data_IF_318706949929
#
_entry.id   IF_318706949929
#
_cell.length_a   1.000
_cell.length_b   1.000
_cell.length_c   1.000
_cell.angle_alpha   90.00
_cell.angle_beta   90.00
_cell.angle_gamma   90.00
#
_symmetry.space_group_name_H-M   'P 1'
#
loop_
_entity.id
_entity.type
_entity.pdbx_description
1 polymer ?
#
# COMPACT_ATOMS: atom_id res chain seq x y z
N UNK A 1 -8.39 35.59 -3.22
CA UNK A 1 -8.93 34.69 -3.04
C UNK A 1 -8.36 33.98 -2.00
N UNK A 2 -9.24 33.06 -1.19
CA UNK A 2 -9.10 32.21 0.36
C UNK A 2 -8.67 30.87 0.33
N UNK A 3 -7.19 31.09 -0.10
CA UNK A 3 -6.31 29.61 -0.37
C UNK A 3 -7.24 29.38 1.61
N UNK A 4 -8.36 27.73 1.82
CA UNK A 4 -8.17 27.61 2.52
C UNK A 4 -6.84 26.80 2.70
N UNK A 5 -6.32 26.99 3.69
CA UNK A 5 -5.10 26.40 4.41
C UNK A 5 -5.52 25.38 5.07
N UNK A 6 -5.50 24.25 4.63
CA UNK A 6 -6.62 23.07 5.42
C UNK A 6 -5.43 22.58 6.25
N UNK A 7 -5.54 22.87 7.55
CA UNK A 7 -4.61 23.08 8.52
C UNK A 7 -4.39 21.75 8.45
N UNK A 8 -2.50 21.44 8.72
CA UNK A 8 -2.25 20.06 8.77
C UNK A 8 -2.66 19.45 10.22
N UNK A 9 -3.60 18.67 9.60
CA UNK A 9 -4.25 17.76 10.51
C UNK A 9 -3.07 17.00 10.94
N UNK A 10 -2.58 17.04 12.53
CA UNK A 10 -1.66 16.75 13.11
C UNK A 10 -1.48 15.54 13.14
N UNK A 11 -1.48 14.95 12.02
CA UNK A 11 -1.49 13.54 11.47
C UNK A 11 -0.45 12.69 12.55
N UNK A 12 -0.80 11.68 13.22
CA UNK A 12 0.14 10.89 14.07
C UNK A 12 1.41 10.51 12.91
N UNK A 13 1.52 10.38 11.65
CA UNK A 13 2.30 10.41 10.22
C UNK A 13 1.75 11.85 9.41
N UNK A 14 2.80 12.81 9.79
CA UNK A 14 2.65 14.00 8.77
C UNK A 14 3.15 13.70 7.61
N UNK A 15 4.76 13.11 7.57
CA UNK A 15 4.83 13.14 6.39
C UNK A 15 4.38 11.63 4.85
N UNK A 16 3.78 10.66 5.79
CA UNK A 16 3.07 9.57 5.49
C UNK A 16 1.98 10.39 4.40
N UNK A 17 1.05 11.32 5.75
CA UNK A 17 0.01 11.68 5.14
C UNK A 17 -0.07 12.96 4.03
N UNK A 18 1.06 13.61 3.87
CA UNK A 18 1.64 14.46 2.10
C UNK A 18 1.55 13.24 1.37
N UNK A 19 2.41 12.11 1.40
CA UNK A 19 3.00 11.72 0.04
C UNK A 19 1.24 10.71 -0.26
N UNK A 20 0.51 10.44 0.64
CA UNK A 20 -0.69 9.71 0.65
C UNK A 20 -1.22 10.76 -0.40
N UNK A 21 -1.73 12.63 0.09
CA UNK A 21 -2.26 13.28 -0.52
C UNK A 21 -1.74 13.71 -2.14
N UNK A 22 -0.25 13.14 -2.27
CA UNK A 22 -0.12 13.63 -3.83
C UNK A 22 0.17 12.50 -4.57
N UNK A 23 -0.10 11.12 -4.05
CA UNK A 23 -0.83 10.48 -4.56
C UNK A 23 -2.22 10.30 -5.08
N UNK A 24 -2.50 10.69 -3.84
CA UNK A 24 -4.15 11.09 -4.57
C UNK A 24 -4.05 12.28 -5.23
N UNK A 25 -3.39 13.45 -5.56
CA UNK A 25 -3.38 14.30 -6.60
C UNK A 25 -2.90 13.55 -7.83
N UNK A 26 -2.17 12.48 -8.24
CA UNK A 26 -1.50 11.99 -9.14
C UNK A 26 -2.39 10.86 -9.86
N UNK A 27 -2.86 9.71 -9.21
CA UNK A 27 -3.64 8.68 -9.02
C UNK A 27 -4.83 9.22 -9.36
N UNK A 28 -5.70 9.57 -8.49
CA UNK A 28 -7.12 10.16 -7.77
C UNK A 28 -7.42 9.59 -6.79
N UNK A 29 -8.21 9.95 -5.53
CA UNK A 29 -8.50 9.96 -4.26
C UNK A 29 -9.42 8.29 -4.21
N UNK A 30 -9.66 7.77 -5.13
CA UNK A 30 -10.67 6.90 -5.05
C UNK A 30 -9.16 5.64 -4.90
N UNK A 31 -8.66 5.68 -6.36
CA UNK A 31 -7.60 4.48 -6.24
C UNK A 31 -6.94 4.55 -5.18
N UNK A 32 -6.44 5.34 -4.31
CA UNK A 32 -5.70 5.06 -3.78
C UNK A 32 -6.11 4.68 -1.71
N UNK A 33 -7.36 5.35 -1.81
CA UNK A 33 -7.96 5.47 -0.56
C UNK A 33 -8.64 3.57 -0.86
N UNK A 34 -9.04 3.43 -1.58
CA UNK A 34 -8.99 1.88 -1.94
C UNK A 34 -7.94 1.22 -1.50
N UNK A 35 -7.01 1.62 -2.04
CA UNK A 35 -5.69 0.09 -2.01
C UNK A 35 -4.82 0.65 -0.22
N UNK A 36 -5.07 1.68 0.46
CA UNK A 36 -5.16 2.06 2.27
C UNK A 36 -6.06 1.21 2.29
N UNK A 37 -7.61 1.02 2.07
CA UNK A 37 -8.35 0.35 2.90
C UNK A 37 -7.99 -1.18 2.66
N UNK A 38 -7.75 -1.92 1.65
CA UNK A 38 -7.38 -2.88 1.61
C UNK A 38 -5.96 -3.26 2.26
N UNK A 39 -5.00 -2.50 2.17
CA UNK A 39 -3.57 -2.51 3.03
C UNK A 39 -4.00 -2.81 4.20
N UNK A 40 -5.17 -1.98 4.93
CA UNK A 40 -5.61 -2.22 6.34
C UNK A 40 -6.42 -3.35 6.64
N UNK A 41 -6.74 -4.11 5.42
CA UNK A 41 -7.33 -5.08 5.86
C UNK A 41 -7.04 -6.23 5.85
N UNK A 42 -5.71 -6.44 5.90
CA UNK A 42 -4.58 -7.55 5.45
C UNK A 42 -4.18 -7.86 4.43
N UNK A 43 -4.43 -6.76 3.20
CA UNK A 43 -3.96 -7.21 2.30
C UNK A 43 -2.92 -6.35 1.60
N UNK A 44 -1.28 -7.32 1.18
CA UNK A 44 -0.37 -6.35 1.06
C UNK A 44 -0.46 -5.26 -0.35
N UNK A 45 -1.09 -4.47 -0.14
CA UNK A 45 -1.25 -3.48 -1.54
C UNK A 45 -1.06 -2.12 -0.76
N UNK A 46 -0.71 -1.80 0.78
CA UNK A 46 0.16 -0.24 1.07
C UNK A 46 0.15 -1.06 2.12
N UNK A 47 1.37 -0.09 2.97
CA UNK A 47 2.56 -0.48 4.11
C UNK A 47 3.31 0.81 3.98
N UNK A 48 2.93 1.66 4.79
CA UNK A 48 3.70 2.94 5.41
C UNK A 48 4.32 2.58 7.38
N UNK A 49 5.23 3.33 7.19
CA UNK A 49 5.87 3.64 8.39
C UNK A 49 6.34 4.37 8.96
N UNK A 50 5.72 5.01 9.98
CA UNK A 50 6.79 6.86 10.44
C UNK A 50 6.67 6.78 11.90
N UNK A 51 7.68 7.18 12.62
CA UNK A 51 8.01 7.85 13.92
C UNK A 51 7.49 6.43 14.33
N UNK A 52 7.73 4.99 14.54
CA UNK A 52 7.53 3.78 15.08
C UNK A 52 5.78 3.65 15.12
N UNK A 53 5.05 4.27 13.80
CA UNK A 53 4.54 3.79 13.74
C UNK A 53 3.66 3.55 12.44
N UNK A 54 3.25 2.12 12.06
CA UNK A 54 2.44 1.24 10.61
C UNK A 54 0.98 1.81 10.29
N UNK A 55 0.52 1.40 9.12
CA UNK A 55 -0.47 1.65 8.21
C UNK A 55 -0.29 0.88 7.27
N UNK A 56 -0.90 -0.43 7.30
CA UNK A 56 -1.54 -1.14 6.36
C UNK A 56 -0.27 -2.63 6.42
N UNK A 57 -0.36 -3.31 5.51
CA UNK A 57 0.28 -4.49 5.69
C UNK A 57 1.57 -5.00 4.74
N UNK A 58 2.42 -4.95 5.77
CA UNK A 58 3.52 -5.23 4.93
C UNK A 58 3.36 -6.23 4.24
N UNK A 59 4.03 -6.22 2.49
CA UNK A 59 3.96 -7.04 1.94
C UNK A 59 5.09 -8.60 2.48
N UNK A 60 4.85 -9.33 2.63
CA UNK A 60 5.93 -9.96 2.85
C UNK A 60 7.07 -10.44 1.83
N UNK A 61 8.08 -9.85 1.93
CA UNK A 61 9.25 -9.93 0.88
C UNK A 61 9.31 -11.90 0.38
N UNK A 62 8.74 -12.53 1.42
CA UNK A 62 8.30 -14.37 0.65
C UNK A 62 7.28 -14.13 0.78
N UNK A 63 6.45 -13.61 -0.51
CA UNK A 63 5.18 -15.21 -0.95
C UNK A 63 5.81 -16.17 -0.87
N UNK A 64 5.23 -17.27 -0.25
CA UNK A 64 5.27 -18.45 -0.73
C UNK A 64 5.72 -19.08 -2.38
N UNK A 65 6.96 -19.23 -2.31
CA UNK A 65 7.60 -19.26 -3.68
C UNK A 65 6.15 -20.19 -4.44
N UNK A 66 5.36 -20.06 -5.01
CA UNK A 66 4.40 -20.89 -5.57
C UNK A 66 5.26 -21.80 -6.58
N UNK A 67 5.99 -22.93 -6.06
CA UNK A 67 6.57 -23.72 -7.17
C UNK A 67 5.40 -24.08 -8.08
N UNK A 68 5.70 -23.46 -8.86
CA UNK A 68 5.31 -24.46 -10.27
C UNK A 68 5.52 -25.01 -10.80
N UNK A 69 4.19 -26.56 -10.25
CA UNK A 69 4.75 -27.90 -10.38
C UNK A 69 5.21 -28.16 -11.81
N UNK A 70 6.92 -28.40 -11.66
CA UNK A 70 7.13 -28.86 -13.18
C UNK A 70 6.52 -29.72 -13.28
N UNK A 71 5.61 -29.41 -14.72
CA UNK A 71 5.00 -30.70 -14.98
C UNK A 71 6.08 -31.73 -15.66
N UNK A 72 6.85 -32.82 -14.99
CA UNK A 72 7.57 -33.72 -15.72
C UNK A 72 6.81 -34.35 -16.12
N UNK A 73 6.26 -34.50 -17.57
CA UNK A 73 5.70 -35.50 -18.66
C UNK A 73 6.08 -35.59 -20.06
N UNK A 74 8.10 -35.28 -20.24
CA UNK A 74 8.26 -35.97 -21.46
C UNK A 74 9.71 -37.18 -21.11
N UNK A 75 8.99 -37.95 -20.41
CA UNK A 75 10.00 -39.88 -20.53
C UNK A 75 8.28 -40.79 -20.54
N UNK A 76 7.47 -41.35 -21.83
CA UNK A 76 7.31 -42.43 -21.35
C UNK A 76 6.59 -42.50 -22.94
N UNK A 77 7.91 -43.26 -23.83
CA UNK A 77 7.61 -44.16 -25.02
C UNK A 77 6.77 -43.62 -26.23
#
# INVERSE_FOLDING_TARGET
MDMRVNKPVSHPMPEIAAFVAALKSAFGEREIDEAIRRGKAGEPTFYACENGRSVGTASSPAGPVREHPRAAANDAR
#
